data_IF_391168771306
#
_entry.id   IF_391168771306
#
_cell.length_a   1.000
_cell.length_b   1.000
_cell.length_c   1.000
_cell.angle_alpha   90.00
_cell.angle_beta   90.00
_cell.angle_gamma   90.00
#
_symmetry.space_group_name_H-M   'P 1'
#
loop_
_entity.id
_entity.type
_entity.pdbx_description
1 polymer ?
#
# COMPACT_ATOMS: atom_id res chain seq x y z
N UNK A 1 21.25 6.07 -25.54
CA UNK A 1 21.42 5.60 -23.86
C UNK A 1 19.77 5.18 -23.86
N UNK A 2 19.72 4.12 -23.90
CA UNK A 2 17.89 3.77 -22.96
C UNK A 2 17.66 4.54 -22.29
N UNK A 3 16.15 5.06 -22.33
CA UNK A 3 15.92 5.92 -21.27
C UNK A 3 15.56 4.93 -20.08
N UNK A 4 15.95 5.64 -18.90
CA UNK A 4 15.65 4.62 -18.15
C UNK A 4 14.06 4.16 -17.48
N UNK A 5 13.84 2.75 -17.55
CA UNK A 5 12.64 2.17 -17.08
C UNK A 5 12.20 3.33 -15.85
N UNK A 6 10.38 2.71 -15.89
CA UNK A 6 9.94 3.58 -14.65
C UNK A 6 10.51 2.91 -13.48
N UNK A 7 10.48 1.82 -12.84
CA UNK A 7 11.39 0.84 -12.10
C UNK A 7 12.18 1.32 -11.82
N UNK A 8 13.32 1.82 -12.23
CA UNK A 8 14.74 2.45 -12.19
C UNK A 8 14.92 3.75 -12.08
N UNK A 9 13.74 4.23 -12.23
CA UNK A 9 13.84 6.15 -11.93
C UNK A 9 12.59 6.04 -10.67
N UNK A 10 11.48 4.68 -10.06
CA UNK A 10 11.63 5.07 -8.89
C UNK A 10 12.05 4.48 -7.40
N UNK A 11 13.39 3.34 -8.28
CA UNK A 11 14.25 3.05 -7.21
C UNK A 11 15.54 4.46 -7.18
N UNK A 12 15.68 4.72 -8.18
CA UNK A 12 16.45 6.98 -7.54
C UNK A 12 15.94 7.60 -7.14
N UNK A 13 17.58 7.60 -5.79
CA UNK A 13 16.89 8.31 -4.54
C UNK A 13 17.16 10.05 -4.92
N UNK A 14 17.54 9.87 -6.40
CA UNK A 14 17.10 11.97 -6.96
C UNK A 14 15.89 11.74 -7.28
N UNK A 15 15.36 11.39 -7.89
CA UNK A 15 14.22 11.23 -8.57
C UNK A 15 13.02 11.24 -7.48
N UNK A 16 12.28 12.29 -7.95
CA UNK A 16 10.84 12.28 -7.14
C UNK A 16 9.68 11.71 -7.76
N UNK A 17 8.96 10.51 -7.49
CA UNK A 17 8.07 9.89 -7.80
C UNK A 17 6.65 10.25 -7.08
N UNK A 18 5.82 11.02 -8.16
CA UNK A 18 4.49 10.96 -7.58
C UNK A 18 3.19 10.21 -7.88
N UNK A 19 2.48 9.87 -6.45
CA UNK A 19 1.72 8.99 -6.75
C UNK A 19 0.65 9.25 -6.53
N UNK A 20 -0.55 8.54 -7.36
CA UNK A 20 -2.07 8.89 -7.25
C UNK A 20 -2.22 9.33 -5.77
N UNK A 21 -3.52 9.19 -5.89
CA UNK A 21 -4.50 9.64 -4.58
C UNK A 21 -5.51 8.80 -3.64
N UNK A 22 -5.69 9.63 -2.82
CA UNK A 22 -6.89 8.98 -2.30
C UNK A 22 -8.03 8.07 -3.08
N UNK A 23 -8.35 7.10 -3.08
CA UNK A 23 -9.51 6.13 -4.12
C UNK A 23 -10.76 6.33 -3.30
N UNK A 24 -10.92 5.64 -1.84
CA UNK A 24 -12.06 6.15 -1.25
C UNK A 24 -13.13 7.24 -1.19
N UNK A 25 -12.17 8.51 -1.09
CA UNK A 25 -12.42 9.34 -1.55
C UNK A 25 -13.51 10.14 -2.35
N UNK A 26 -12.78 9.67 -3.63
CA UNK A 26 -13.22 9.57 -5.13
C UNK A 26 -14.82 8.71 -5.46
N UNK A 27 -14.45 7.54 -5.13
CA UNK A 27 -15.46 6.54 -4.67
C UNK A 27 -16.49 7.20 -3.57
N UNK A 28 -16.74 7.58 -2.68
CA UNK A 28 -17.31 8.33 -1.76
C UNK A 28 -18.38 9.59 -2.55
N UNK A 29 -17.51 9.98 -3.39
CA UNK A 29 -17.68 11.30 -3.64
C UNK A 29 -19.03 10.94 -5.44
N UNK A 30 -18.57 10.13 -5.71
CA UNK A 30 -19.35 9.23 -6.93
C UNK A 30 -20.79 8.55 -5.90
N UNK A 31 -20.85 8.18 -5.21
CA UNK A 31 -22.00 7.89 -4.37
C UNK A 31 -21.74 6.42 -3.97
N UNK A 32 -20.86 5.88 -3.96
CA UNK A 32 -20.39 4.59 -3.25
C UNK A 32 -20.21 5.27 -1.88
N UNK A 33 -21.57 4.70 -0.72
CA UNK A 33 -21.33 4.78 0.62
C UNK A 33 -20.51 3.59 1.34
N UNK A 34 -20.09 4.38 2.68
CA UNK A 34 -18.92 3.70 3.31
C UNK A 34 -18.84 2.65 4.11
N UNK A 35 -20.43 1.94 3.75
CA UNK A 35 -20.89 0.64 4.03
C UNK A 35 -20.46 -0.38 2.82
N UNK A 36 -20.12 0.20 2.19
CA UNK A 36 -19.83 -0.79 0.62
C UNK A 36 -18.28 -1.30 0.54
N UNK A 37 -18.31 -2.48 0.32
CA UNK A 37 -16.89 -3.15 -0.04
C UNK A 37 -16.07 -2.49 -0.95
N UNK A 38 -15.41 -1.61 -1.00
CA UNK A 38 -14.92 -0.65 -1.70
C UNK A 38 -14.13 -1.62 -3.04
N UNK A 39 -13.59 -3.01 -2.42
CA UNK A 39 -12.87 -3.37 -3.04
C UNK A 39 -13.18 -4.22 -3.90
N UNK A 40 -14.75 -4.93 -3.55
CA UNK A 40 -15.60 -5.52 -4.36
C UNK A 40 -16.20 -4.86 -5.33
N UNK A 41 -15.86 -3.35 -5.86
CA UNK A 41 -15.95 -2.49 -6.96
C UNK A 41 -14.95 -3.04 -8.44
N UNK A 42 -13.78 -3.31 -7.84
CA UNK A 42 -13.01 -4.05 -8.62
C UNK A 42 -13.93 -5.14 -10.00
N UNK A 43 -14.63 -5.80 -9.59
CA UNK A 43 -15.49 -6.99 -10.25
C UNK A 43 -16.58 -6.20 -10.43
N UNK A 44 -17.58 -5.97 -9.57
CA UNK A 44 -18.91 -5.07 -9.54
C UNK A 44 -19.20 -3.92 -10.34
N UNK A 45 -18.31 -3.34 -10.53
CA UNK A 45 -18.15 -1.46 -10.83
C UNK A 45 -17.15 -1.36 -11.45
N UNK A 46 -16.00 -2.11 -12.51
CA UNK A 46 -15.08 -1.90 -12.72
C UNK A 46 -14.74 -0.55 -13.58
N UNK A 47 -15.81 0.19 -14.06
CA UNK A 47 -15.77 0.80 -15.18
C UNK A 47 -15.98 2.33 -13.97
N UNK A 48 -16.32 2.07 -12.70
CA UNK A 48 -16.44 3.32 -12.10
C UNK A 48 -14.52 3.18 -11.38
N UNK A 49 -14.15 1.94 -10.80
CA UNK A 49 -12.36 2.17 -10.67
C UNK A 49 -11.19 2.96 -11.51
N UNK A 50 -12.13 2.16 -12.97
CA UNK A 50 -10.78 2.94 -14.13
C UNK A 50 -11.46 4.03 -14.33
N UNK A 51 -12.32 4.80 -14.31
CA UNK A 51 -12.41 6.40 -13.98
C UNK A 51 -11.48 6.96 -13.68
N UNK A 52 -11.30 6.68 -11.71
CA UNK A 52 -10.61 7.22 -11.10
C UNK A 52 -9.31 7.21 -10.92
N UNK A 53 -8.88 5.76 -11.48
CA UNK A 53 -7.67 5.60 -12.20
C UNK A 53 -6.89 6.65 -13.13
N UNK A 54 -7.67 6.97 -14.04
CA UNK A 54 -7.89 7.55 -15.27
C UNK A 54 -7.36 9.03 -15.29
N UNK A 55 -8.40 9.31 -14.05
CA UNK A 55 -8.05 10.74 -13.64
C UNK A 55 -7.15 11.09 -13.05
N UNK A 56 -6.44 10.18 -12.39
CA UNK A 56 -5.34 10.12 -11.08
C UNK A 56 -4.28 10.06 -12.72
N UNK A 57 -4.13 9.48 -13.54
CA UNK A 57 -3.64 9.40 -14.51
C UNK A 57 -3.49 10.47 -15.65
N UNK A 58 -3.98 11.22 -16.05
CA UNK A 58 -4.18 12.73 -16.69
C UNK A 58 -3.62 13.82 -15.60
N UNK A 59 -3.57 13.56 -14.43
CA UNK A 59 -3.28 14.51 -13.55
C UNK A 59 -1.64 14.66 -13.52
N UNK A 60 -0.88 13.75 -13.73
CA UNK A 60 0.09 13.24 -14.12
C UNK A 60 0.58 12.02 -12.97
N UNK A 61 0.17 11.19 -12.39
CA UNK A 61 0.63 10.40 -11.12
C UNK A 61 1.90 9.47 -12.40
N UNK A 62 2.58 9.03 -11.51
CA UNK A 62 3.74 8.45 -12.05
C UNK A 62 3.75 7.00 -11.69
N UNK A 63 2.91 6.92 -10.50
CA UNK A 63 2.30 5.24 -10.12
C UNK A 63 0.62 5.43 -9.62
N UNK A 64 -0.20 4.64 -10.37
CA UNK A 64 -0.99 4.24 -9.47
C UNK A 64 -0.95 3.13 -9.00
N UNK A 65 -2.39 3.53 -7.27
CA UNK A 65 -2.06 2.57 -6.73
C UNK A 65 -3.84 1.84 -6.80
N UNK A 66 -3.33 0.14 -6.81
CA UNK A 66 -4.55 -0.64 -7.04
C UNK A 66 -5.56 -0.43 -5.63
N UNK A 67 -6.92 -0.58 -6.35
CA UNK A 67 -8.04 -0.53 -4.96
C UNK A 67 -8.55 -1.59 -4.56
N UNK A 68 -7.08 -2.31 -3.62
CA UNK A 68 -7.43 -2.87 -2.65
C UNK A 68 -7.05 -3.17 -1.36
N UNK A 69 -6.62 -1.58 -0.91
CA UNK A 69 -6.30 -1.55 0.95
C UNK A 69 -7.19 -2.52 1.30
N UNK A 70 -8.12 -2.93 1.21
CA UNK A 70 -8.98 -3.69 2.47
C UNK A 70 -9.15 -5.51 1.68
N UNK A 71 -8.60 -5.88 1.04
CA UNK A 71 -9.03 -6.89 -0.15
C UNK A 71 -8.37 -7.82 0.49
N UNK A 72 -8.02 -8.14 1.99
CA UNK A 72 -7.78 -9.44 2.79
C UNK A 72 -8.38 -10.03 3.31
N UNK A 73 -8.02 -10.97 3.71
CA UNK A 73 -9.66 -11.74 4.13
C UNK A 73 -10.01 -11.43 5.11
N UNK A 74 -9.74 -11.10 6.58
CA UNK A 74 -10.27 -10.47 7.66
C UNK A 74 -11.29 -9.40 7.33
N UNK A 75 -10.48 -8.42 6.26
CA UNK A 75 -12.06 -7.56 6.15
C UNK A 75 -12.73 -8.08 4.84
N UNK A 76 -12.55 -8.33 4.38
CA UNK A 76 -13.59 -8.85 3.05
C UNK A 76 -14.54 -10.49 3.41
N UNK A 77 -14.52 -10.89 4.99
CA UNK A 77 -14.66 -11.86 5.66
C UNK A 77 -16.06 -10.69 6.27
N UNK A 78 -15.91 -9.76 6.49
CA UNK A 78 -16.82 -8.80 7.26
C UNK A 78 -18.26 -8.54 6.03
N UNK A 79 -17.63 -8.90 5.11
CA UNK A 79 -18.76 -8.50 3.70
C UNK A 79 -19.37 -10.08 2.96
N UNK A 80 -18.67 -10.84 3.61
CA UNK A 80 -19.33 -12.44 3.28
C UNK A 80 -17.97 -12.30 1.61
N UNK A 81 -16.78 -12.01 1.58
CA UNK A 81 -15.63 -12.25 0.73
C UNK A 81 -14.76 -12.66 0.50
N UNK A 82 -14.46 -13.50 1.68
CA UNK A 82 -12.85 -14.03 1.94
C UNK A 82 -12.63 -14.99 1.03
N UNK A 83 -13.56 -15.66 0.82
CA UNK A 83 -13.33 -16.69 -0.63
C UNK A 83 -12.40 -16.10 -1.86
N UNK A 84 -12.92 -14.54 -1.91
CA UNK A 84 -12.17 -13.96 -3.28
C UNK A 84 -10.94 -13.22 -3.24
N UNK A 85 -10.62 -13.54 -2.32
CA UNK A 85 -9.20 -12.28 -1.79
C UNK A 85 -8.73 -12.42 -3.39
N UNK A 86 -7.87 -13.55 -4.06
CA UNK A 86 -7.41 -13.34 -4.92
C UNK A 86 -7.75 -12.70 -6.29
N UNK A 87 -9.31 -13.41 -6.51
CA UNK A 87 -9.99 -12.38 -7.76
C UNK A 87 -9.88 -11.13 -7.08
N UNK A 88 -10.65 -10.59 -6.16
CA UNK A 88 -10.38 -9.21 -5.78
C UNK A 88 -9.12 -8.49 -6.56
N UNK A 89 -8.17 -9.47 -5.71
CA UNK A 89 -7.18 -8.36 -5.67
C UNK A 89 -6.58 -8.42 -7.32
N UNK A 90 -6.60 -9.61 -7.96
CA UNK A 90 -6.11 -9.79 -9.74
C UNK A 90 -6.87 -8.73 -9.97
N UNK A 91 -8.23 -8.45 -10.09
CA UNK A 91 -9.11 -7.76 -10.66
C UNK A 91 -8.57 -6.60 -10.78
N UNK A 92 -8.30 -5.88 -9.33
CA UNK A 92 -7.89 -4.67 -8.92
C UNK A 92 -6.59 -4.17 -9.19
N UNK A 93 -5.45 -5.33 -9.39
CA UNK A 93 -4.06 -4.93 -10.23
C UNK A 93 -4.23 -4.35 -11.67
N UNK A 94 -5.28 -5.50 -12.42
CA UNK A 94 -5.34 -5.44 -13.86
C UNK A 94 -6.34 -4.46 -14.29
N UNK A 95 -7.40 -4.04 -13.73
CA UNK A 95 -7.84 -2.66 -13.39
C UNK A 95 -7.12 -1.53 -13.77
N UNK A 96 -5.58 -1.31 -12.63
CA UNK A 96 -4.71 0.06 -12.77
C UNK A 96 -4.21 -0.47 -14.29
N UNK A 97 -3.51 -1.71 -14.44
CA UNK A 97 -2.72 -1.98 -15.47
C UNK A 97 -3.02 -1.79 -17.04
N UNK A 98 -4.35 -1.89 -16.94
CA UNK A 98 -5.32 -2.09 -18.62
C UNK A 98 -4.95 -0.43 -18.41
N UNK A 99 -5.23 0.73 -17.68
CA UNK A 99 -5.33 2.13 -17.58
C UNK A 99 -4.04 2.42 -17.76
N UNK A 100 -3.23 2.25 -17.48
CA UNK A 100 -1.57 2.64 -17.75
C UNK A 100 -1.49 2.41 -19.06
N UNK A 101 -1.96 1.23 -19.34
CA UNK A 101 -1.60 0.91 -20.81
C UNK A 101 -0.06 0.50 -21.51
N UNK A 102 0.31 1.22 -22.08
CA UNK A 102 1.54 1.06 -22.48
C UNK A 102 2.70 2.46 -22.29
N UNK A 103 1.94 3.60 -21.02
CA UNK A 103 2.62 4.50 -20.61
C UNK A 103 4.10 3.94 -19.54
N UNK A 104 4.61 4.87 -19.35
CA UNK A 104 5.44 4.64 -18.06
C UNK A 104 5.22 5.22 -17.02
N UNK A 105 4.21 4.38 -16.51
CA UNK A 105 3.37 4.44 -15.17
C UNK A 105 3.79 3.27 -14.30
N UNK A 106 3.91 2.90 -13.27
CA UNK A 106 3.87 2.11 -12.73
C UNK A 106 2.68 1.67 -11.88
N UNK A 107 1.99 0.24 -11.69
CA UNK A 107 1.39 -0.16 -11.17
C UNK A 107 1.65 -0.76 -9.44
N UNK A 108 1.33 0.15 -8.31
CA UNK A 108 1.52 -0.48 -6.89
C UNK A 108 0.15 -1.40 -6.37
N UNK A 109 0.88 -2.38 -6.16
CA UNK A 109 -0.53 -3.36 -5.82
C UNK A 109 -0.67 -2.80 -3.63
N UNK A 110 -1.76 -2.70 -3.25
CA UNK A 110 -1.83 -0.99 -2.23
C UNK A 110 -2.61 -2.74 -1.34
N UNK A 111 -1.38 -2.64 -0.27
CA UNK A 111 -1.94 -3.65 1.03
C UNK A 111 -2.05 -3.10 2.43
N UNK A 112 -3.28 -2.80 2.57
CA UNK A 112 -3.79 -2.12 4.12
C UNK A 112 -3.75 -3.05 5.36
N UNK A 113 -3.71 -2.54 6.01
CA UNK A 113 -3.46 -3.53 7.82
C UNK A 113 -4.65 -4.53 7.76
N UNK A 114 -4.53 -5.78 8.09
CA UNK A 114 -5.45 -6.60 8.43
C UNK A 114 -7.08 -6.04 9.16
N UNK A 115 -6.92 -5.49 10.13
CA UNK A 115 -8.33 -4.64 11.10
C UNK A 115 -8.54 -5.93 11.72
N UNK A 116 -7.61 -6.48 11.92
CA UNK A 116 -7.66 -7.54 13.11
C UNK A 116 -6.47 -7.07 14.16
N UNK A 117 -6.21 -7.46 15.51
CA UNK A 117 -4.84 -7.54 16.36
C UNK A 117 -4.15 -8.53 16.21
N UNK A 118 -2.74 -8.42 16.00
CA UNK A 118 -1.92 -9.26 15.89
C UNK A 118 -1.08 -9.72 17.14
N UNK A 119 -0.55 -10.70 17.63
CA UNK A 119 0.51 -10.91 18.65
C UNK A 119 1.23 -9.32 18.85
N UNK A 120 1.82 -9.12 20.02
CA UNK A 120 1.30 -9.37 21.28
C UNK A 120 -0.23 -8.78 21.76
N UNK A 121 -0.06 -8.10 20.61
CA UNK A 121 -1.33 -6.88 21.42
C UNK A 121 -3.14 -8.11 20.60
N UNK A 122 -3.06 -8.90 20.09
CA UNK A 122 -4.05 -9.92 19.91
C UNK A 122 -4.20 -11.23 19.06
N UNK A 123 -5.42 -11.87 19.53
CA UNK A 123 -4.87 -13.15 19.41
C UNK A 123 -4.93 -13.99 17.73
N UNK A 124 -4.38 -13.17 17.27
CA UNK A 124 -3.96 -13.68 15.46
C UNK A 124 -2.69 -13.77 15.85
N UNK A 125 -2.24 -14.86 15.46
CA UNK A 125 -0.48 -15.33 15.43
C UNK A 125 0.03 -14.62 14.30
N UNK A 126 1.20 -14.08 14.48
CA UNK A 126 2.40 -13.52 13.57
C UNK A 126 2.39 -14.30 12.05
N UNK A 127 2.62 -15.70 12.45
CA UNK A 127 2.47 -16.44 11.05
C UNK A 127 1.20 -16.45 10.22
N UNK A 128 -0.22 -16.20 10.96
CA UNK A 128 -1.80 -16.30 10.76
C UNK A 128 -1.75 -14.98 9.66
N UNK A 129 -1.32 -14.02 10.49
CA UNK A 129 -1.13 -12.75 9.69
C UNK A 129 -0.59 -12.44 8.08
N UNK A 130 0.84 -13.35 8.58
CA UNK A 130 1.80 -13.41 7.06
C UNK A 130 1.36 -14.20 6.18
N UNK A 131 0.31 -15.42 6.58
CA UNK A 131 -0.07 -15.92 5.47
C UNK A 131 -1.69 -15.31 4.86
N UNK A 132 -2.17 -14.24 5.48
CA UNK A 132 -3.61 -12.87 4.79
C UNK A 132 -2.69 -12.52 3.87
N UNK A 133 -1.61 -11.36 4.19
CA UNK A 133 -0.96 -11.03 3.40
C UNK A 133 -0.70 -11.68 2.38
N UNK A 134 -0.01 -12.97 2.17
CA UNK A 134 0.66 -13.49 1.29
C UNK A 134 -0.29 -14.12 -0.06
N UNK A 135 -1.54 -14.18 0.61
CA UNK A 135 -2.52 -14.54 -0.07
C UNK A 135 -2.88 -13.29 -0.84
N UNK A 136 -3.37 -12.41 -0.30
CA UNK A 136 -3.82 -10.77 -1.30
C UNK A 136 -2.46 -10.42 -1.99
N UNK A 137 -0.62 -10.58 -1.36
CA UNK A 137 0.01 -10.18 -2.44
C UNK A 137 -0.24 -10.90 -3.98
N UNK A 138 -0.10 -12.84 -3.74
CA UNK A 138 -0.12 -13.41 -4.47
C UNK A 138 -1.48 -12.85 -6.05
N UNK A 139 -2.63 -12.09 -5.10
CA UNK A 139 -3.73 -11.90 -6.19
C UNK A 139 -3.17 -11.04 -6.87
N UNK A 140 -1.93 -9.60 -6.39
CA UNK A 140 -1.82 -8.47 -6.73
C UNK A 140 -0.98 -8.45 -7.95
N UNK A 141 0.10 -9.78 -7.83
CA UNK A 141 1.43 -10.03 -8.69
C UNK A 141 0.73 -10.37 -9.86
N UNK A 142 -0.66 -11.54 -9.63
CA UNK A 142 -1.17 -12.32 -11.16
C UNK A 142 -2.00 -11.25 -11.73
N UNK A 143 -2.48 -10.43 -10.77
CA UNK A 143 -2.74 -9.28 -11.82
C UNK A 143 -2.55 -7.90 -12.75
N UNK A 144 -1.17 -7.88 -12.27
CA UNK A 144 0.35 -7.45 -12.42
C UNK A 144 1.03 -6.23 -11.94
N UNK A 145 1.06 -6.43 -10.97
CA UNK A 145 1.56 -5.65 -9.68
C UNK A 145 2.99 -5.29 -9.89
N UNK A 146 3.73 -4.53 -9.84
CA UNK A 146 4.83 -4.32 -10.51
C UNK A 146 5.80 -3.66 -9.22
N UNK A 147 5.13 -3.46 -7.77
CA UNK A 147 5.24 -3.17 -6.62
C UNK A 147 4.13 -3.15 -5.23
N UNK A 148 4.79 -3.29 -4.52
CA UNK A 148 3.72 -3.28 -3.41
C UNK A 148 4.16 -1.86 -2.50
N UNK A 149 2.91 -1.22 -2.23
CA UNK A 149 2.79 -0.46 -1.47
C UNK A 149 1.82 -0.80 0.20
N UNK A 150 2.75 -1.09 1.29
CA UNK A 150 2.35 -1.13 2.72
C UNK A 150 1.88 0.04 3.10
N UNK A 151 0.91 0.38 3.27
CA UNK A 151 0.20 1.41 3.62
C UNK A 151 -0.57 1.52 4.89
N UNK A 152 -0.07 2.78 5.98
CA UNK A 152 -1.37 3.27 6.87
C UNK A 152 -1.62 2.10 8.05
N UNK A 153 -0.21 1.46 8.43
CA UNK A 153 0.12 0.46 9.44
C UNK A 153 0.47 1.55 10.47
N UNK A 154 -0.05 1.05 11.46
CA UNK A 154 -0.30 1.21 13.07
C UNK A 154 0.68 0.65 14.05
N UNK A 155 0.94 -0.95 13.74
CA UNK A 155 1.55 -1.85 14.14
C UNK A 155 2.75 -1.94 13.44
N UNK A 156 4.05 -2.42 14.72
CA UNK A 156 5.16 -2.75 13.73
C UNK A 156 5.44 -4.19 13.34
N UNK A 157 4.65 -4.54 14.14
CA UNK A 157 4.91 -6.37 14.10
C UNK A 157 3.98 -6.80 13.48
N UNK A 158 2.76 -5.77 12.91
CA UNK A 158 1.74 -6.23 11.35
C UNK A 158 2.23 -5.86 10.57
N UNK A 159 2.57 -4.98 9.99
CA UNK A 159 3.73 -4.29 9.01
C UNK A 159 5.24 -5.10 8.51
N UNK A 160 5.78 -5.49 10.00
CA UNK A 160 6.93 -6.32 9.65
C UNK A 160 6.22 -8.12 8.52
N UNK A 161 5.37 -8.58 9.18
CA UNK A 161 5.02 -9.75 8.93
C UNK A 161 4.45 -9.63 7.06
N UNK A 162 4.18 -8.17 6.52
CA UNK A 162 3.44 -7.73 5.28
C UNK A 162 4.37 -7.91 4.58
N UNK A 163 5.68 -7.42 5.43
CA UNK A 163 7.11 -7.11 4.60
C UNK A 163 7.70 -8.91 4.26
N UNK A 164 7.75 -9.46 5.03
CA UNK A 164 8.00 -10.78 5.37
C UNK A 164 7.31 -11.55 4.10
N UNK A 165 5.92 -11.33 4.02
CA UNK A 165 5.19 -12.05 3.29
C UNK A 165 5.45 -11.39 1.52
N UNK A 166 5.48 -10.70 1.50
CA UNK A 166 6.03 -10.11 0.10
C UNK A 166 7.53 -10.04 -0.52
N UNK A 167 8.56 -10.70 1.04
CA UNK A 167 9.63 -11.19 0.54
C UNK A 167 9.40 -12.91 -0.03
N UNK A 168 8.31 -13.65 0.61
CA UNK A 168 8.27 -14.78 0.39
C UNK A 168 7.32 -15.06 -1.01
N UNK A 169 6.54 -13.94 -1.41
CA UNK A 169 6.23 -14.15 -2.89
C UNK A 169 6.63 -14.12 -3.89
N UNK A 170 7.61 -12.29 -3.48
CA UNK A 170 8.60 -12.65 -4.21
C UNK A 170 9.98 -11.64 -4.11
N UNK A 171 10.74 -12.35 -3.98
CA UNK A 171 12.13 -12.07 -3.31
C UNK A 171 12.53 -10.08 -3.72
N UNK A 172 12.11 -10.12 -4.77
CA UNK A 172 12.83 -8.91 -5.66
C UNK A 172 11.94 -7.78 -6.30
N UNK A 173 10.73 -8.00 -5.39
CA UNK A 173 9.54 -7.47 -5.81
C UNK A 173 9.85 -5.63 -4.84
N UNK A 174 10.22 -5.03 -5.28
CA UNK A 174 10.20 -3.11 -4.66
C UNK A 174 9.05 -3.29 -3.38
N UNK A 175 9.31 -2.87 -2.46
CA UNK A 175 8.02 -3.02 -1.18
C UNK A 175 8.50 -1.40 -1.00
N UNK A 176 7.46 -0.36 -0.87
CA UNK A 176 7.30 0.36 -0.20
C UNK A 176 6.39 0.05 1.30
N UNK A 177 7.20 0.77 2.44
CA UNK A 177 6.62 0.45 4.19
C UNK A 177 6.18 1.60 4.64
N UNK A 178 4.93 2.14 4.73
CA UNK A 178 4.03 3.18 5.50
C UNK A 178 3.44 3.03 6.56
N UNK A 179 4.02 3.64 7.79
CA UNK A 179 3.15 3.50 8.78
C UNK A 179 2.35 4.93 9.45
N UNK A 180 1.63 4.87 10.18
CA UNK A 180 0.46 6.10 10.75
C UNK A 180 1.30 6.25 11.85
N UNK A 181 1.09 7.94 11.82
CA UNK A 181 1.61 8.85 13.63
C UNK A 181 0.39 9.33 14.00
N UNK A 182 -0.62 9.61 15.10
CA UNK A 182 -0.63 10.41 15.71
C UNK A 182 -0.43 12.13 15.60
N UNK A 183 -1.41 12.86 16.72
CA UNK A 183 -0.95 14.10 16.49
C UNK A 183 0.40 14.33 17.66
N UNK A 184 0.60 13.73 18.42
CA UNK A 184 1.93 13.41 19.18
C UNK A 184 3.11 13.08 18.66
N UNK A 185 2.82 13.09 17.06
CA UNK A 185 4.07 12.00 16.19
C UNK A 185 4.55 10.95 16.76
N UNK A 186 4.15 9.76 17.21
CA UNK A 186 4.11 8.21 17.76
C UNK A 186 3.26 7.91 16.69
N UNK A 187 3.45 6.41 16.55
CA UNK A 187 2.48 5.68 16.03
C UNK A 187 1.51 5.12 17.52
N UNK A 188 0.23 4.51 16.71
CA UNK A 188 -0.90 4.09 18.12
C UNK A 188 -0.24 3.44 19.18
N UNK A 189 0.48 2.33 18.75
CA UNK A 189 1.77 1.64 19.93
C UNK A 189 2.55 2.28 20.29
N UNK A 190 2.96 3.74 19.72
CA UNK A 190 4.34 4.25 20.42
C UNK A 190 5.06 4.27 19.90
N UNK A 191 5.61 3.96 18.48
CA UNK A 191 6.87 3.98 18.30
C UNK A 191 7.05 4.94 17.75
N UNK A 192 8.34 5.77 17.75
CA UNK A 192 8.84 7.16 17.30
C UNK A 192 9.40 6.94 15.35
N UNK A 193 8.98 8.01 15.27
CA UNK A 193 9.48 8.21 13.58
C UNK A 193 11.13 7.65 13.69
N UNK A 194 11.85 7.51 14.07
CA UNK A 194 13.30 6.63 14.28
C UNK A 194 13.16 5.45 14.39
N UNK A 195 12.18 4.98 15.48
CA UNK A 195 12.35 3.53 15.35
C UNK A 195 11.51 2.75 14.37
N UNK A 196 10.61 3.56 13.67
CA UNK A 196 10.21 2.94 12.29
C UNK A 196 11.40 2.90 11.36
N UNK A 197 11.78 4.12 10.98
CA UNK A 197 12.69 4.24 10.58
C UNK A 197 13.96 3.09 10.25
N UNK A 198 14.18 2.84 11.73
CA UNK A 198 15.36 1.64 11.80
C UNK A 198 14.54 0.14 11.86
N UNK A 199 13.63 -0.15 12.10
CA UNK A 199 12.54 -0.98 11.45
C UNK A 199 12.32 -1.54 10.30
N UNK A 200 11.59 -0.83 9.69
CA UNK A 200 11.54 -0.87 8.37
C UNK A 200 12.54 -1.29 7.38
N UNK A 201 13.99 -0.35 7.48
CA UNK A 201 14.93 -0.23 6.94
C UNK A 201 15.67 -2.13 7.69
N UNK A 202 15.64 -2.52 8.71
CA UNK A 202 16.08 -3.55 8.86
C UNK A 202 15.30 -4.59 8.43
N UNK A 203 13.80 -4.95 8.07
CA UNK A 203 13.22 -5.63 7.58
C UNK A 203 13.10 -5.97 6.14
N UNK A 204 14.13 -4.46 5.75
CA UNK A 204 14.09 -5.23 3.90
C UNK A 204 13.54 -3.98 3.14
N UNK A 205 12.46 -2.91 3.58
CA UNK A 205 11.92 -2.23 2.92
C UNK A 205 12.74 -1.66 1.99
N UNK A 206 12.27 -1.01 0.54
CA UNK A 206 12.71 -0.18 -0.33
C UNK A 206 12.73 0.85 -0.63
N UNK A 207 11.82 1.33 0.20
CA UNK A 207 11.19 3.01 0.32
C UNK A 207 10.39 2.98 2.07
N UNK A 208 10.77 3.65 2.49
CA UNK A 208 9.99 3.31 3.73
C UNK A 208 9.32 5.11 4.10
N UNK A 209 8.17 5.12 4.98
CA UNK A 209 7.93 6.23 5.05
C UNK A 209 6.55 6.49 5.82
N UNK A 210 5.55 7.38 5.41
CA UNK A 210 3.96 7.43 7.15
C UNK A 210 3.46 8.15 6.18
N UNK A 211 2.39 7.41 5.85
CA UNK A 211 0.94 8.29 5.39
C UNK A 211 -0.27 8.59 6.47
N UNK A 212 -1.23 9.39 6.33
CA UNK A 212 -2.62 9.23 6.05
C UNK A 212 -2.79 10.22 8.04
N UNK A 213 -3.54 9.74 8.39
CA UNK A 213 -3.78 10.02 9.91
C UNK A 213 -3.55 11.71 10.54
N UNK A 214 -2.81 12.39 9.83
CA UNK A 214 -2.46 13.91 10.28
C UNK A 214 -2.11 14.87 8.84
N UNK A 215 -2.37 16.09 9.33
CA UNK A 215 -2.04 17.18 7.79
C UNK A 215 -0.05 16.82 7.58
N UNK A 216 -0.06 17.17 6.43
CA UNK A 216 1.07 17.13 6.43
C UNK A 216 2.44 18.19 6.43
N UNK A 217 2.24 19.06 7.42
CA UNK A 217 2.86 19.68 8.71
C UNK A 217 3.67 18.62 9.54
N UNK A 218 2.72 17.70 10.00
CA UNK A 218 3.43 16.39 11.32
C UNK A 218 3.89 15.92 10.35
N UNK A 219 3.43 15.12 8.98
CA UNK A 219 4.59 13.96 8.32
C UNK A 219 5.23 14.95 8.12
N UNK A 220 6.13 15.82 7.75
CA UNK A 220 6.90 16.91 7.07
C UNK A 220 7.80 16.74 8.63
N UNK A 221 8.11 16.97 9.68
CA UNK A 221 8.22 17.25 11.05
C UNK A 221 8.78 15.81 11.36
N UNK A 222 7.92 14.58 11.24
CA UNK A 222 8.39 13.18 11.47
C UNK A 222 9.34 12.15 10.36
N UNK A 223 9.12 12.81 9.24
CA UNK A 223 10.15 12.72 7.54
C UNK A 223 11.33 13.03 8.36
N UNK A 224 11.32 14.33 8.79
CA UNK A 224 12.65 15.19 8.94
C UNK A 224 13.50 14.33 10.37
N UNK A 225 12.84 13.76 11.18
CA UNK A 225 13.40 12.86 11.99
C UNK A 225 14.03 11.07 11.63
N UNK A 226 13.69 10.80 10.45
CA UNK A 226 13.46 9.55 9.75
C UNK A 226 14.58 9.82 9.11
N UNK A 227 14.87 10.47 8.28
CA UNK A 227 16.05 10.83 6.88
C UNK A 227 17.59 10.83 7.89
N UNK A 228 18.07 11.33 9.57
CA UNK A 228 19.23 11.17 9.65
C UNK A 228 19.51 9.54 10.30
N UNK A 229 18.48 8.57 10.17
CA UNK A 229 18.65 7.08 10.56
C UNK A 229 18.24 6.46 9.71
N UNK A 230 18.34 6.61 8.58
CA UNK A 230 18.63 5.33 7.16
C UNK A 230 18.69 6.08 6.14
N UNK A 231 19.33 5.42 4.90
CA UNK A 231 20.08 5.67 3.56
C UNK A 231 18.68 5.34 2.57
N UNK A 232 17.35 4.93 3.34
CA UNK A 232 16.13 4.31 2.17
C UNK A 232 15.85 5.67 1.84
N UNK A 233 15.39 5.12 0.74
CA UNK A 233 14.92 6.46 -0.28
C UNK A 233 13.42 6.88 1.16
N UNK A 234 12.30 8.32 1.32
CA UNK A 234 11.41 8.20 2.33
C UNK A 234 10.31 9.12 1.21
N UNK A 235 9.33 8.32 1.60
CA UNK A 235 7.78 8.82 1.16
C UNK A 235 7.17 9.37 2.08
N UNK A 236 6.08 10.10 1.84
CA UNK A 236 4.60 10.77 2.78
C UNK A 236 3.75 10.99 1.71
#
# INVERSE_FOLDING_TARGET
>A
MSTPNSLSRFLDPNHIVVFDGAMGTMLYSRGVFINQCYDELNTRNPDLVRAVHDEYLRAGADVLETNSFGANRPKLAQHGLEAQVHELNRAAARLARDVAGDRDVLVAGAVGPLGVRVEPFGPTSLDEARGYFREQMKGLLDGGAELFILETFSDLHEIEQAIRAAREVDATIPVIAQMTIGVDGLSPYGATPEDIARSLDAWGADVIGLNCSVGPQRILEAIERMAPVTQRKLSA
#
